data_IF_548820885219
#
_entry.id   IF_548820885219
#
_cell.length_a   1.000
_cell.length_b   1.000
_cell.length_c   1.000
_cell.angle_alpha   90.00
_cell.angle_beta   90.00
_cell.angle_gamma   90.00
#
_symmetry.space_group_name_H-M   'P 1'
#
loop_
_entity.id
_entity.type
_entity.pdbx_description
1 polymer ?
#
# COMPACT_ATOMS: atom_id res chain seq x y z
N UNK A 1 -0.02 -18.87 3.14
CA UNK A 1 -0.79 -18.14 3.91
C UNK A 1 -1.79 -16.91 2.91
N UNK A 2 -3.23 -17.19 3.52
CA UNK A 2 -3.80 -16.35 2.41
C UNK A 2 -3.48 -14.92 2.49
N UNK A 3 -4.19 -14.27 0.86
CA UNK A 3 -4.04 -12.91 0.78
C UNK A 3 -4.69 -11.48 2.15
N UNK A 4 -5.95 -12.12 2.04
CA UNK A 4 -6.60 -11.15 3.65
C UNK A 4 -5.70 -11.45 4.62
N UNK A 5 -5.21 -12.56 5.40
CA UNK A 5 -5.00 -12.80 6.34
C UNK A 5 -3.54 -11.71 6.55
N UNK A 6 -2.59 -11.62 5.38
CA UNK A 6 -1.60 -10.87 4.93
C UNK A 6 -2.08 -9.77 4.78
N UNK A 7 -3.05 -8.92 4.34
CA UNK A 7 -3.36 -7.65 4.72
C UNK A 7 -3.74 -7.46 5.77
N UNK A 8 -4.53 -8.16 7.09
CA UNK A 8 -4.98 -7.82 8.15
C UNK A 8 -3.41 -7.79 8.79
N UNK A 9 -2.66 -9.21 9.02
CA UNK A 9 -1.29 -8.93 9.48
C UNK A 9 -0.72 -7.52 9.05
N UNK A 10 -0.26 -7.05 7.82
CA UNK A 10 0.40 -5.56 7.76
C UNK A 10 -0.57 -4.33 8.47
N UNK A 11 -1.83 -4.38 8.20
CA UNK A 11 -2.65 -3.59 8.77
C UNK A 11 -2.25 -3.15 10.53
N UNK A 12 -2.49 -4.31 11.04
CA UNK A 12 -1.83 -4.47 12.73
C UNK A 12 -0.59 -4.16 12.68
N UNK A 13 0.34 -4.44 11.73
CA UNK A 13 1.55 -3.88 11.92
C UNK A 13 2.14 -2.79 11.67
N UNK A 14 1.36 -2.07 10.91
CA UNK A 14 1.46 -0.89 10.96
C UNK A 14 0.74 0.08 11.90
N UNK A 15 -0.48 -0.10 12.09
CA UNK A 15 -1.38 0.58 13.29
C UNK A 15 0.06 0.13 14.65
N UNK A 16 0.55 -0.94 15.09
CA UNK A 16 1.54 -1.18 16.35
C UNK A 16 2.53 -0.08 15.62
N UNK A 17 2.87 0.01 14.44
CA UNK A 17 4.07 0.96 14.30
C UNK A 17 3.82 2.18 15.16
N UNK A 18 2.73 2.77 14.46
CA UNK A 18 1.96 3.97 14.66
C UNK A 18 1.88 4.23 16.34
N UNK A 19 1.14 3.82 16.92
CA UNK A 19 1.09 3.74 18.43
C UNK A 19 2.53 3.96 19.18
N UNK A 20 3.54 3.61 18.70
CA UNK A 20 4.96 4.45 18.66
C UNK A 20 5.05 5.63 18.46
N UNK A 21 4.51 6.00 18.24
CA UNK A 21 4.53 7.82 17.70
C UNK A 21 5.69 7.72 17.07
N UNK A 22 6.47 7.04 15.82
CA UNK A 22 7.26 7.63 15.27
C UNK A 22 7.78 8.97 14.57
N UNK A 23 9.12 9.78 14.63
CA UNK A 23 9.07 10.54 14.31
C UNK A 23 10.13 10.29 13.15
N UNK A 24 9.79 10.84 11.92
CA UNK A 24 10.62 10.88 10.50
C UNK A 24 11.47 12.34 10.34
N UNK A 25 12.28 12.61 10.67
CA UNK A 25 13.12 13.73 10.47
C UNK A 25 12.49 14.98 11.89
N UNK A 26 11.85 16.28 10.92
CA UNK A 26 11.13 17.34 11.34
C UNK A 26 9.74 17.06 11.83
N UNK A 27 9.49 15.88 10.78
CA UNK A 27 7.87 15.83 11.09
C UNK A 27 6.95 15.66 12.13
N UNK A 28 5.54 16.09 11.91
CA UNK A 28 4.75 15.61 13.17
C UNK A 28 5.39 13.54 13.55
N UNK A 29 4.91 13.75 14.76
CA UNK A 29 4.92 11.69 15.01
C UNK A 29 3.69 10.92 14.15
N UNK A 30 4.14 9.90 13.87
CA UNK A 30 2.80 8.73 13.44
C UNK A 30 3.82 8.38 11.80
N UNK A 31 2.65 7.49 11.36
CA UNK A 31 3.66 6.58 10.48
C UNK A 31 3.27 7.37 8.65
N UNK A 32 2.28 8.34 8.94
CA UNK A 32 1.69 9.06 7.78
C UNK A 32 3.00 9.92 7.05
N UNK A 33 3.97 10.48 7.91
CA UNK A 33 5.46 10.74 7.42
C UNK A 33 6.27 9.99 6.65
N UNK A 34 6.43 9.00 6.68
CA UNK A 34 7.31 8.06 6.60
C UNK A 34 7.13 7.59 4.76
N UNK A 35 8.15 7.93 3.93
CA UNK A 35 8.17 7.15 2.38
C UNK A 35 7.62 5.46 2.54
N UNK A 36 7.76 5.11 1.55
CA UNK A 36 6.81 3.81 0.99
C UNK A 36 8.39 2.95 1.25
N UNK A 37 9.37 3.30 0.87
CA UNK A 37 10.68 2.25 1.02
C UNK A 37 10.88 2.21 2.56
N UNK A 38 10.41 2.84 3.20
CA UNK A 38 10.76 2.77 4.96
C UNK A 38 9.51 2.28 5.74
N UNK A 39 7.99 2.22 5.06
CA UNK A 39 7.04 1.60 5.44
C UNK A 39 7.22 0.17 5.01
N UNK A 40 7.58 0.04 4.10
CA UNK A 40 7.63 -1.54 3.69
C UNK A 40 8.77 -2.02 4.32
N UNK A 41 10.18 -1.40 4.61
CA UNK A 41 11.29 -1.90 5.21
C UNK A 41 10.56 -2.41 6.87
N UNK A 42 10.15 -1.60 7.06
CA UNK A 42 9.46 -1.87 8.73
C UNK A 42 8.15 -3.06 8.70
N UNK A 43 7.63 -3.39 7.79
CA UNK A 43 6.61 -4.06 7.62
C UNK A 43 7.58 -5.68 7.45
N UNK A 44 8.78 -5.55 6.62
CA UNK A 44 9.12 -6.60 6.58
C UNK A 44 9.84 -7.18 7.69
N UNK A 45 10.58 -6.00 8.60
CA UNK A 45 11.14 -6.18 9.66
C UNK A 45 9.70 -7.09 10.66
N UNK A 46 9.03 -6.37 10.74
CA UNK A 46 7.96 -7.01 11.84
C UNK A 46 7.27 -8.14 11.62
N UNK A 47 7.41 -8.28 10.09
CA UNK A 47 6.69 -9.73 9.69
C UNK A 47 7.50 -11.02 10.00
N UNK A 48 9.14 -10.41 9.47
CA UNK A 48 10.09 -11.61 10.37
C UNK A 48 9.82 -12.18 11.89
N UNK A 49 9.71 -10.68 12.89
CA UNK A 49 9.52 -10.86 13.85
C UNK A 49 8.21 -11.52 14.59
N UNK A 50 7.56 -11.75 13.76
CA UNK A 50 6.18 -12.48 13.89
C UNK A 50 7.04 -13.96 13.17
N UNK A 51 7.98 -14.58 12.81
CA UNK A 51 8.18 -15.61 11.99
C UNK A 51 8.03 -15.77 10.44
N UNK A 52 7.02 -14.58 9.54
CA UNK A 52 7.00 -14.49 8.53
C UNK A 52 8.45 -14.37 7.55
N UNK A 53 8.86 -14.58 6.81
CA UNK A 53 9.97 -14.76 6.18
C UNK A 53 9.29 -13.33 5.52
N UNK A 54 9.75 -12.60 5.26
CA UNK A 54 9.86 -11.24 4.60
C UNK A 54 10.98 -10.69 4.25
N UNK A 55 11.23 -9.99 3.06
CA UNK A 55 12.16 -8.95 2.63
C UNK A 55 12.19 -7.73 1.81
N UNK A 56 12.72 -6.62 1.68
CA UNK A 56 12.58 -6.03 0.54
C UNK A 56 13.70 -6.39 -0.67
N UNK A 57 12.62 -6.39 -1.49
CA UNK A 57 13.61 -6.43 -3.29
C UNK A 57 13.30 -4.70 -3.71
N UNK A 58 14.50 -4.67 -4.93
CA UNK A 58 14.31 -3.83 -6.27
C UNK A 58 12.43 -4.46 -6.63
N UNK A 59 12.56 -5.55 -7.40
CA UNK A 59 11.41 -5.68 -7.57
C UNK A 59 10.94 -7.16 -7.59
N UNK A 60 10.32 -7.82 -7.00
CA UNK A 60 8.83 -6.93 -5.82
C UNK A 60 9.89 -5.63 -4.87
N UNK A 61 8.56 -4.91 -4.48
CA UNK A 61 8.82 -4.28 -3.48
C UNK A 61 9.13 -5.08 -2.32
N UNK A 62 8.21 -6.45 -1.99
CA UNK A 62 8.37 -7.14 -0.73
C UNK A 62 8.05 -8.66 -1.18
N UNK A 63 9.59 -9.37 -0.66
CA UNK A 63 8.76 -10.72 -0.64
C UNK A 63 8.48 -11.23 0.23
N UNK A 64 7.75 -12.00 0.38
CA UNK A 64 6.68 -12.64 1.48
C UNK A 64 7.28 -14.18 1.31
N UNK A 65 8.04 -15.22 2.13
CA UNK A 65 8.31 -16.16 2.12
C UNK A 65 8.80 -16.73 1.23
N UNK A 66 9.16 -16.09 -0.04
CA UNK A 66 9.49 -16.29 -1.65
C UNK A 66 8.67 -17.05 -2.39
N UNK A 67 7.07 -17.02 -1.59
CA UNK A 67 6.12 -17.20 -2.65
C UNK A 67 5.29 -16.12 -3.03
N UNK A 68 4.71 -15.30 -2.04
CA UNK A 68 4.54 -14.01 -2.69
C UNK A 68 5.55 -12.74 -3.44
N UNK A 69 5.12 -12.00 -4.60
CA UNK A 69 5.02 -10.57 -5.13
C UNK A 69 4.25 -9.77 -4.55
N UNK A 70 4.83 -8.34 -3.74
CA UNK A 70 4.12 -7.65 -3.79
C UNK A 70 4.50 -6.39 -3.97
N UNK A 71 4.03 -5.32 -4.48
CA UNK A 71 3.86 -4.12 -5.00
C UNK A 71 3.49 -3.19 -3.85
N UNK A 72 3.72 -2.07 -3.52
CA UNK A 72 3.39 -1.50 -2.51
C UNK A 72 2.67 -0.24 -3.52
N UNK A 73 1.43 0.65 -3.07
CA UNK A 73 1.79 2.13 -3.52
C UNK A 73 0.86 2.95 -2.13
N UNK A 74 1.90 4.35 -1.38
CA UNK A 74 1.39 5.12 -0.94
C UNK A 74 0.14 6.40 -1.44
N UNK A 75 -0.66 6.90 -1.02
CA UNK A 75 -1.72 7.64 -0.83
C UNK A 75 -2.09 8.47 0.07
N UNK A 76 -1.58 9.49 -0.28
CA UNK A 76 -2.27 10.75 0.60
C UNK A 76 -2.20 12.52 0.21
N UNK A 77 -3.46 12.31 0.72
CA UNK A 77 -4.40 13.60 -0.05
C UNK A 77 -3.74 15.04 0.93
N UNK A 78 -3.51 14.60 1.95
CA UNK A 78 -2.59 15.67 2.67
C UNK A 78 -1.25 15.57 2.99
N UNK A 79 0.06 16.77 3.03
CA UNK A 79 1.38 16.50 3.67
C UNK A 79 1.02 16.54 4.74
N UNK A 80 2.48 16.37 5.61
CA UNK A 80 2.18 17.08 7.44
C UNK A 80 2.16 17.80 7.52
N UNK A 81 2.05 19.28 6.90
CA UNK A 81 1.69 20.37 7.20
C UNK A 81 0.30 20.63 7.06
N UNK A 82 -0.41 19.34 6.70
CA UNK A 82 -1.86 19.67 6.47
C UNK A 82 -2.37 20.29 5.30
N UNK A 83 -1.37 20.72 4.25
CA UNK A 83 -1.98 21.42 2.91
C UNK A 83 -2.19 20.21 1.97
N UNK A 84 -3.24 19.95 1.23
CA UNK A 84 -3.23 19.15 -0.29
C UNK A 84 -2.33 18.68 -0.84
N UNK A 85 -1.82 17.24 -0.71
CA UNK A 85 -0.86 16.76 -2.24
C UNK A 85 -1.00 17.02 -3.22
N UNK A 86 0.07 17.89 -4.26
CA UNK A 86 -0.11 17.60 -4.97
C UNK A 86 0.09 16.59 -6.26
N UNK A 87 -0.99 15.82 -7.01
CA UNK A 87 -0.30 14.05 -7.86
C UNK A 87 -0.35 13.16 -7.05
N UNK A 88 -0.98 12.95 -5.79
CA UNK A 88 -1.07 11.71 -5.15
C UNK A 88 -2.03 11.30 -5.80
N UNK A 89 -2.93 11.24 -6.12
CA UNK A 89 -3.47 10.12 -7.22
C UNK A 89 -3.04 9.46 -8.31
N UNK A 90 -1.66 9.93 -8.81
CA UNK A 90 -0.84 9.74 -10.44
C UNK A 90 0.08 8.42 -9.59
N UNK A 91 -0.13 8.35 -8.04
CA UNK A 91 0.47 6.97 -7.82
C UNK A 91 -0.35 5.90 -7.88
N UNK A 92 -1.72 6.12 -8.16
CA UNK A 92 -2.40 4.84 -8.50
C UNK A 92 -2.86 4.66 -9.97
N UNK A 93 -3.33 5.91 -10.73
CA UNK A 93 -4.06 5.83 -11.73
C UNK A 93 -2.84 6.13 -13.30
N UNK A 94 -1.91 6.25 -13.37
CA UNK A 94 -1.03 6.39 -14.52
C UNK A 94 -1.20 5.04 -15.47
N UNK A 95 -1.46 4.86 -16.17
CA UNK A 95 -1.82 3.42 -17.26
C UNK A 95 -0.57 3.45 -18.24
N UNK A 96 0.21 3.95 -18.77
CA UNK A 96 1.17 3.19 -19.67
C UNK A 96 2.70 2.72 -19.07
N UNK A 97 2.86 1.78 -19.61
CA UNK A 97 4.08 0.71 -19.61
C UNK A 97 5.40 1.74 -18.72
N UNK A 98 5.92 1.58 -17.45
CA UNK A 98 7.61 1.75 -17.62
C UNK A 98 7.30 3.20 -16.48
N UNK A 99 5.91 2.92 -15.69
CA UNK A 99 5.43 4.20 -14.67
C UNK A 99 5.73 3.59 -13.42
N UNK A 100 5.79 4.28 -12.09
CA UNK A 100 6.19 3.72 -10.72
C UNK A 100 4.29 3.96 -10.23
N UNK A 101 3.06 3.82 -10.87
CA UNK A 101 2.10 3.66 -10.06
C UNK A 101 1.62 2.36 -10.38
N UNK A 102 0.80 2.14 -9.03
CA UNK A 102 -0.30 1.03 -9.16
C UNK A 102 -0.77 0.17 -10.43
N UNK A 103 -0.88 0.81 -11.17
CA UNK A 103 -1.26 0.17 -12.52
C UNK A 103 0.04 -0.27 -13.57
N UNK A 104 0.44 0.45 -13.25
CA UNK A 104 2.33 0.55 -13.92
C UNK A 104 2.66 -0.76 -13.00
N UNK A 105 2.63 -1.35 -12.12
CA UNK A 105 2.96 -2.38 -10.86
C UNK A 105 2.01 -3.35 -11.38
N UNK A 106 0.94 -3.57 -11.11
CA UNK A 106 -0.31 -4.38 -12.20
C UNK A 106 0.26 -5.11 -13.12
N UNK A 107 0.85 -4.05 -14.24
CA UNK A 107 1.19 -4.45 -15.72
C UNK A 107 2.83 -5.25 -15.12
N UNK A 108 3.51 -4.60 -14.60
CA UNK A 108 4.54 -5.07 -14.50
C UNK A 108 4.40 -6.64 -13.88
N UNK A 109 4.12 -6.75 -12.78
CA UNK A 109 3.64 -8.10 -12.18
C UNK A 109 2.62 -8.71 -12.82
N UNK A 110 2.01 -9.02 -13.74
CA UNK A 110 1.40 -9.83 -15.02
C UNK A 110 1.80 -10.36 -15.91
N UNK A 111 3.20 -9.47 -16.36
CA UNK A 111 3.55 -9.66 -16.80
C UNK A 111 4.97 -10.55 -16.84
N UNK A 112 5.51 -10.13 -15.71
CA UNK A 112 7.04 -10.41 -14.90
C UNK A 112 6.49 -11.61 -13.99
N UNK A 113 7.62 -11.46 -12.96
CA UNK A 113 7.84 -12.19 -11.94
C UNK A 113 7.65 -13.64 -11.59
N UNK A 114 7.71 -14.48 -12.99
CA UNK A 114 7.85 -15.84 -12.72
C UNK A 114 7.61 -16.97 -11.36
N UNK A 115 8.82 -16.38 -11.04
CA UNK A 115 9.70 -16.92 -9.89
C UNK A 115 8.57 -17.03 -8.86
N UNK A 116 7.55 -16.16 -8.55
CA UNK A 116 6.36 -16.01 -7.30
C UNK A 116 5.12 -16.71 -7.92
N UNK A 117 4.41 -17.70 -6.93
CA UNK A 117 3.29 -18.85 -7.28
C UNK A 117 2.31 -17.56 -6.59
N UNK A 118 2.51 -16.15 -6.21
CA UNK A 118 1.39 -15.61 -6.17
C UNK A 118 1.84 -14.04 -6.15
N UNK A 119 0.99 -13.24 -6.80
CA UNK A 119 1.20 -11.79 -6.94
C UNK A 119 0.39 -10.86 -5.96
N UNK A 120 0.64 -10.05 -5.23
CA UNK A 120 -0.45 -8.67 -4.89
C UNK A 120 0.03 -7.22 -5.07
N UNK A 121 -1.07 -6.66 -5.34
CA UNK A 121 -0.95 -5.12 -5.19
C UNK A 121 -1.35 -4.55 -3.80
N UNK A 122 -0.59 -3.49 -3.28
CA UNK A 122 -1.10 -3.14 -2.28
C UNK A 122 -1.18 -1.34 -1.90
N UNK A 123 -2.28 -1.27 -1.63
CA UNK A 123 -2.34 0.04 -0.95
C UNK A 123 -2.07 0.62 0.18
N UNK A 124 -1.37 1.53 1.19
CA UNK A 124 -1.46 2.34 2.48
C UNK A 124 -2.36 4.08 1.84
N UNK A 125 -3.15 4.01 2.33
CA UNK A 125 -3.87 5.57 2.12
C UNK A 125 -4.08 5.41 3.43
N UNK A 126 -3.98 7.14 3.76
CA UNK A 126 -4.42 7.94 4.56
C UNK A 126 -5.44 8.86 4.48
N UNK A 127 -6.40 9.12 5.47
CA UNK A 127 -7.44 9.79 4.95
C UNK A 127 -7.39 10.76 6.94
N UNK A 128 -8.51 11.82 6.90
CA UNK A 128 -8.73 12.32 8.35
C UNK A 128 -9.82 11.77 8.74
N UNK A 129 -10.38 11.67 9.90
CA UNK A 129 -11.43 11.52 10.65
C UNK A 129 -12.31 12.61 10.94
N UNK A 130 -13.73 13.23 10.41
CA UNK A 130 -14.23 12.75 8.91
C UNK A 130 -13.28 12.84 7.54
N UNK A 131 -13.01 12.08 6.50
CA UNK A 131 -12.62 12.53 5.50
C UNK A 131 -12.80 13.52 4.89
N UNK A 132 -12.02 14.32 4.66
CA UNK A 132 -11.91 15.46 3.86
C UNK A 132 -11.90 15.47 2.63
N UNK A 133 -11.00 14.43 1.86
CA UNK A 133 -10.91 13.95 0.76
C UNK A 133 -11.08 12.26 1.23
N UNK A 134 -11.91 11.69 0.28
CA UNK A 134 -11.81 10.18 0.76
C UNK A 134 -11.31 9.62 -0.61
N UNK A 135 -10.43 8.13 -0.22
CA UNK A 135 -9.87 7.44 -1.56
C UNK A 135 -11.41 6.94 -1.98
N UNK A 136 -11.82 6.87 -1.80
CA UNK A 136 -13.12 6.07 -2.80
C UNK A 136 -13.40 6.09 -4.48
N UNK A 137 -13.03 6.95 -4.79
CA UNK A 137 -13.37 7.55 -6.14
C UNK A 137 -12.12 7.35 -6.50
N UNK A 138 -10.81 7.15 -5.92
CA UNK A 138 -9.36 7.12 -6.74
C UNK A 138 -9.54 5.31 -6.75
N UNK A 139 -9.86 4.67 -5.44
CA UNK A 139 -10.10 3.09 -5.64
C UNK A 139 -10.78 2.39 -6.97
N UNK A 140 -11.97 3.06 -6.68
CA UNK A 140 -12.74 2.87 -7.85
C UNK A 140 -12.33 3.31 -9.41
N UNK A 141 -11.78 4.18 -9.35
CA UNK A 141 -11.48 4.37 -10.62
C UNK A 141 -9.82 3.31 -10.82
N UNK A 142 -8.95 2.85 -10.20
CA UNK A 142 -7.98 2.52 -10.23
C UNK A 142 -8.68 0.94 -10.66
N UNK A 143 -9.80 0.37 -9.71
CA UNK A 143 -10.26 -0.67 -10.24
C UNK A 143 -11.22 -0.66 -11.63
N UNK A 144 -11.64 -0.01 -12.07
CA UNK A 144 -12.11 0.66 -13.18
C UNK A 144 -11.30 0.46 -14.35
N UNK A 145 -9.75 1.24 -14.42
CA UNK A 145 -9.05 1.38 -15.58
C UNK A 145 -8.12 -0.05 -16.02
N UNK A 146 -7.98 -0.47 -14.40
CA UNK A 146 -7.26 -1.80 -14.13
C UNK A 146 -8.05 -2.93 -14.97
N UNK A 147 -9.44 -2.90 -14.43
CA UNK A 147 -10.07 -4.32 -15.03
C UNK A 147 -10.51 -3.73 -16.83
N UNK A 148 -10.94 -2.57 -16.93
CA UNK A 148 -12.12 -2.13 -18.02
C UNK A 148 -10.95 -1.23 -19.35
N UNK A 149 -9.55 -0.76 -18.79
CA UNK A 149 -8.97 -0.35 -20.40
C UNK A 149 -7.55 -0.94 -20.46
N UNK A 150 -7.16 -1.97 -18.98
CA UNK A 150 -5.64 -2.65 -18.57
C UNK A 150 -6.11 -4.18 -18.48
N UNK A 151 -7.50 -4.45 -18.98
CA UNK A 151 -7.81 -6.05 -18.55
C UNK A 151 -6.78 -6.96 -17.93
N UNK A 152 -6.55 -6.13 -17.28
CA UNK A 152 -5.66 -6.93 -15.86
C UNK A 152 -6.84 -7.48 -14.44
N UNK A 153 -6.49 -9.14 -14.86
CA UNK A 153 -6.94 -9.82 -13.97
C UNK A 153 -6.75 -9.58 -12.62
N UNK A 154 -7.78 -9.07 -11.96
CA UNK A 154 -7.20 -9.36 -10.18
C UNK A 154 -8.35 -10.22 -9.52
N UNK A 155 -8.28 -10.42 -7.93
CA UNK A 155 -9.33 -10.89 -7.46
C UNK A 155 -10.07 -9.65 -6.89
N UNK A 156 -10.85 -10.02 -5.82
CA UNK A 156 -11.64 -9.05 -4.64
C UNK A 156 -10.81 -8.10 -4.13
N UNK A 157 -11.49 -6.75 -4.14
CA UNK A 157 -10.78 -5.96 -3.08
C UNK A 157 -10.51 -6.47 -1.55
N UNK A 158 -9.91 -6.86 -0.92
CA UNK A 158 -9.25 -6.71 0.92
C UNK A 158 -9.23 -5.23 1.59
N UNK A 159 -9.62 -4.73 2.40
CA UNK A 159 -9.77 -3.90 3.11
C UNK A 159 -9.60 -3.86 4.25
N UNK A 160 -8.55 -3.29 4.82
CA UNK A 160 -8.30 -3.39 6.42
C UNK A 160 -8.49 -1.59 6.46
N UNK A 161 -9.13 -1.17 7.50
CA UNK A 161 -8.99 -0.03 8.19
C UNK A 161 -8.87 0.13 10.21
N UNK A 162 -8.17 1.07 9.84
CA UNK A 162 -7.41 1.64 11.89
C UNK A 162 -7.51 3.25 11.33
N UNK A 163 -8.45 3.48 13.07
CA UNK A 163 -9.02 4.19 12.83
C UNK A 163 -7.61 5.00 14.38
N UNK A 164 -8.02 6.53 14.64
CA UNK A 164 -7.05 6.90 15.66
C UNK A 164 -5.62 6.62 15.69
N UNK A 165 -4.99 6.93 14.06
CA UNK A 165 -3.50 7.27 14.32
C UNK A 165 -3.31 8.25 15.09
N UNK A 166 -1.84 8.50 15.27
CA UNK A 166 -1.56 9.48 16.33
C UNK A 166 -1.00 11.11 14.97
N UNK A 167 -0.59 10.72 14.04
CA UNK A 167 -0.24 12.55 13.04
C UNK A 167 -1.91 12.69 13.13
N UNK A 168 -2.17 14.24 13.15
CA UNK A 168 -2.92 14.92 13.28
C UNK A 168 -3.93 14.83 11.48
N UNK A 169 -3.18 14.86 10.23
CA UNK A 169 -3.54 14.83 8.76
C UNK A 169 -3.78 13.75 8.59
N UNK A 170 -3.53 12.61 8.79
CA UNK A 170 -2.87 11.17 8.34
C UNK A 170 -3.54 10.29 9.63
N UNK A 171 -4.95 10.39 10.53
CA UNK A 171 -6.15 10.01 10.99
C UNK A 171 -6.41 8.48 10.92
N UNK A 172 -6.66 8.34 9.75
CA UNK A 172 -7.18 6.85 9.35
C UNK A 172 -5.88 6.20 8.19
N UNK A 173 -6.27 4.69 8.75
CA UNK A 173 -4.76 3.84 8.16
C UNK A 173 -6.15 3.48 7.10
N UNK A 174 -5.85 3.06 6.07
CA UNK A 174 -6.73 2.10 4.57
C UNK A 174 -5.64 1.47 4.08
N UNK A 175 -5.46 0.10 4.46
CA UNK A 175 -5.01 -0.93 3.80
C UNK A 175 -5.90 -1.64 2.83
N UNK A 176 -5.53 -2.18 1.71
CA UNK A 176 -6.52 -2.23 0.30
C UNK A 176 -5.22 -2.96 -0.63
N UNK A 177 -5.97 -4.79 -0.64
CA UNK A 177 -5.28 -5.43 -0.90
C UNK A 177 -6.00 -5.50 -2.42
N UNK A 178 -5.63 -6.20 -3.89
CA UNK A 178 -5.63 -7.11 -4.91
C UNK A 178 -4.49 -8.33 -5.18
N UNK A 179 -5.18 -9.15 -5.16
CA UNK A 179 -4.52 -10.76 -5.58
C UNK A 179 -4.74 -10.62 -7.22
N UNK A 180 -3.82 -10.69 -7.53
CA UNK A 180 -3.50 -10.79 -9.41
C UNK A 180 -4.03 -12.38 -9.56
N UNK A 181 -4.60 -12.53 -10.48
CA UNK A 181 -5.12 -14.44 -10.85
C UNK A 181 -4.32 -13.96 -12.02
N UNK A 182 -3.25 -15.48 -11.70
CA UNK A 182 -2.84 -16.23 -12.85
C UNK A 182 -3.30 -16.53 -14.32
#
# INVERSE_FOLDING_TARGET
MEYPQLVKTIADILKDFDDEKPVHKAFQPGIGPFGEPQIVAEIAGRLTEKGIQARTRRSPDLDVCGVWAIEFKIVRPFGDNGREAENWSVNMLHPYPGNESLIGDAIKLSGGLCAYSHKGLFLIGFEHDPAKISLDPLIDSFESIAQYVREIPFGERIEERRIGLCHPEHQVLRCIGWQLKA
#
